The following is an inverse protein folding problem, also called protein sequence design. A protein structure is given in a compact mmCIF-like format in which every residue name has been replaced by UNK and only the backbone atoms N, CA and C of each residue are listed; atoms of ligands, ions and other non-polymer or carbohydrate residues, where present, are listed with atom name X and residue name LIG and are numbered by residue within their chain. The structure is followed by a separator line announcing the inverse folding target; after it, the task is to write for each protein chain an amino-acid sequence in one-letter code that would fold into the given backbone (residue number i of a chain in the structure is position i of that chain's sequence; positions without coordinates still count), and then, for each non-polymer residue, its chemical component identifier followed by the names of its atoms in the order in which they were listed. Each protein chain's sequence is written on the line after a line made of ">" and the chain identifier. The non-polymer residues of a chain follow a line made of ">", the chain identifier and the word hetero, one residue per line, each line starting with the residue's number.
data_IF_986851496567
#
_entry.id   IF_986851496567
#
_cell.length_a   1.000
_cell.length_b   1.000
_cell.length_c   1.000
_cell.angle_alpha   90.00
_cell.angle_beta   90.00
_cell.angle_gamma   90.00
#
_symmetry.space_group_name_H-M   'P 1'
#
loop_
_entity.id
_entity.type
_entity.pdbx_description
1 polymer ?
#
# COMPACT_ATOMS: atom_id res chain seq x y z
N UNK A 1 29.27 -4.59 15.20
CA UNK A 1 28.55 -3.12 15.36
C UNK A 1 27.19 -3.93 15.34
N UNK A 2 26.47 -3.60 16.22
CA UNK A 2 25.26 -4.06 16.34
C UNK A 2 24.31 -3.38 15.18
N UNK A 3 23.58 -3.65 14.38
CA UNK A 3 22.57 -3.61 13.52
C UNK A 3 21.80 -2.96 13.82
N UNK A 4 21.59 -1.40 14.18
CA UNK A 4 20.90 -0.96 15.17
C UNK A 4 19.37 -1.13 13.59
N UNK A 5 18.60 -1.50 14.25
CA UNK A 5 17.06 -1.94 13.37
C UNK A 5 16.39 -0.22 13.37
N UNK A 6 16.00 0.03 12.31
CA UNK A 6 16.05 1.54 12.03
C UNK A 6 14.66 1.39 12.88
N UNK A 7 14.00 2.65 13.06
CA UNK A 7 12.92 2.84 14.71
C UNK A 7 11.73 3.06 13.37
N UNK A 8 12.10 3.66 11.88
CA UNK A 8 10.65 3.86 11.29
C UNK A 8 10.56 2.69 10.88
N UNK A 9 11.67 1.61 10.33
CA UNK A 9 10.96 0.49 9.49
C UNK A 9 10.72 -0.42 10.56
N UNK A 10 10.68 -0.77 11.83
CA UNK A 10 9.94 -1.11 13.07
C UNK A 10 8.80 -0.70 13.25
N UNK A 11 8.86 0.62 13.42
CA UNK A 11 7.04 0.73 13.47
C UNK A 11 6.30 0.78 12.11
N UNK A 12 6.50 0.89 11.14
CA UNK A 12 6.14 0.58 9.83
C UNK A 12 5.80 -1.01 9.71
N UNK A 13 6.61 -1.53 10.44
CA UNK A 13 6.05 -3.33 10.26
C UNK A 13 5.17 -3.65 11.38
N UNK A 14 5.22 -3.08 12.45
CA UNK A 14 4.34 -2.80 13.71
C UNK A 14 2.44 -2.63 12.92
N UNK A 15 2.86 -1.23 12.41
CA UNK A 15 1.27 -0.68 11.68
C UNK A 15 0.87 -1.57 10.54
N UNK A 16 1.36 -1.99 9.95
CA UNK A 16 1.13 -2.58 8.82
C UNK A 16 0.69 -3.92 8.45
N UNK A 17 1.37 -4.94 9.88
CA UNK A 17 1.29 -6.36 10.46
C UNK A 17 -0.05 -6.51 10.10
N UNK A 18 -1.32 -6.42 10.78
CA UNK A 18 -2.45 -6.32 10.65
C UNK A 18 -3.05 -6.70 8.92
N UNK A 19 -2.30 -5.95 8.49
CA UNK A 19 -2.67 -6.24 7.03
C UNK A 19 -2.92 -7.93 6.50
N UNK A 20 -1.28 -8.44 6.68
CA UNK A 20 -0.69 -9.42 5.92
C UNK A 20 -1.79 -10.82 6.71
N UNK A 21 -2.46 -11.56 5.55
CA UNK A 21 -2.73 -12.52 5.07
C UNK A 21 -4.34 -12.27 5.93
N UNK A 22 -4.36 -10.98 5.50
CA UNK A 22 -5.99 -10.48 5.05
C UNK A 22 -6.61 -10.64 3.23
N UNK A 23 -7.41 -11.17 3.40
CA UNK A 23 -8.40 -11.07 2.03
C UNK A 23 -9.29 -10.01 2.07
N UNK A 24 -9.78 -10.08 0.84
CA UNK A 24 -10.76 -8.57 0.34
C UNK A 24 -11.01 -8.46 -1.20
N UNK A 25 -12.10 -8.13 -1.33
CA UNK A 25 -12.42 -7.96 -2.91
C UNK A 25 -12.68 -6.70 -3.07
N UNK A 26 -11.66 -6.39 -4.54
CA UNK A 26 -11.20 -5.22 -5.20
C UNK A 26 -11.80 -5.41 -6.64
N UNK A 27 -11.42 -4.32 -7.33
CA UNK A 27 -11.66 -4.07 -8.77
C UNK A 27 -9.43 -3.91 -8.65
N UNK A 28 -9.14 -4.84 -10.08
CA UNK A 28 -8.23 -4.50 -10.43
C UNK A 28 -8.04 -3.49 -11.84
N UNK A 29 -7.65 -2.06 -10.93
CA UNK A 29 -7.41 -1.20 -12.43
C UNK A 29 -6.00 -1.26 -12.57
N UNK A 30 -5.05 -2.19 -13.44
CA UNK A 30 -4.52 -1.65 -13.93
C UNK A 30 -3.14 -1.56 -13.45
N UNK A 31 -1.86 -1.21 -14.14
CA UNK A 31 -0.67 -1.01 -13.94
C UNK A 31 -1.10 0.47 -14.20
N UNK A 32 -1.13 1.38 -13.52
CA UNK A 32 -0.93 3.16 -13.38
C UNK A 32 0.72 3.40 -12.63
N UNK A 33 0.89 4.91 -12.84
CA UNK A 33 2.07 5.33 -12.57
C UNK A 33 1.50 6.02 -11.28
N UNK A 34 2.56 5.42 -9.89
CA UNK A 34 2.23 6.05 -8.79
C UNK A 34 2.28 7.84 -8.46
N UNK A 35 1.24 8.29 -8.17
CA UNK A 35 1.64 9.84 -8.03
C UNK A 35 2.39 10.47 -7.29
N UNK A 36 3.22 9.74 -6.58
CA UNK A 36 3.81 10.50 -5.54
C UNK A 36 5.17 10.17 -5.94
N UNK A 37 6.04 8.60 -7.16
CA UNK A 37 6.98 8.37 -7.25
C UNK A 37 7.22 8.23 -9.20
N UNK A 38 5.99 8.46 -9.78
CA UNK A 38 6.48 8.26 -11.03
C UNK A 38 5.64 6.47 -11.02
N UNK A 39 6.94 5.40 -10.49
CA UNK A 39 7.10 4.53 -10.48
C UNK A 39 5.83 3.45 -10.75
N UNK A 40 5.03 2.47 -12.24
CA UNK A 40 4.70 1.70 -12.47
C UNK A 40 4.19 0.55 -11.51
N UNK A 41 3.16 0.87 -10.93
CA UNK A 41 2.21 -0.39 -9.96
C UNK A 41 1.30 -0.79 -10.15
N UNK A 42 1.18 -2.02 -10.16
CA UNK A 42 -0.54 -2.76 -10.22
C UNK A 42 -1.28 -1.87 -9.20
N UNK A 43 -2.75 -1.43 -9.27
CA UNK A 43 -3.71 -0.85 -8.37
C UNK A 43 -4.75 -1.56 -8.41
N UNK A 44 -5.47 -1.86 -7.23
CA UNK A 44 -6.25 -2.37 -6.68
C UNK A 44 -7.25 -1.76 -5.85
N UNK A 45 -8.50 -1.23 -6.47
CA UNK A 45 -9.37 -0.22 -5.63
C UNK A 45 -10.23 -0.96 -4.73
N UNK A 46 -10.29 -0.90 -3.46
CA UNK A 46 -10.62 -1.70 -2.65
C UNK A 46 -12.39 -1.58 -2.38
N UNK A 47 -13.38 -2.81 -2.52
CA UNK A 47 -14.32 -2.66 -2.47
C UNK A 47 -14.99 -3.21 -1.26
N UNK A 48 -14.49 -3.39 -0.07
CA UNK A 48 -15.06 -4.35 1.07
C UNK A 48 -14.25 -4.06 2.40
N UNK A 49 -14.99 -4.45 3.43
CA UNK A 49 -14.69 -4.51 4.83
C UNK A 49 -13.05 -4.35 5.31
N UNK A 50 -12.01 -4.31 4.28
CA UNK A 50 -10.83 -3.88 4.58
C UNK A 50 -10.25 -1.95 4.24
N UNK A 51 -11.26 -1.41 4.06
CA UNK A 51 -11.23 0.41 3.94
C UNK A 51 -10.96 1.25 5.62
N UNK A 52 -11.45 0.20 6.59
CA UNK A 52 -11.23 0.97 7.91
C UNK A 52 -10.12 0.78 8.74
N UNK A 53 -9.38 -0.60 7.90
CA UNK A 53 -8.08 -0.91 8.53
C UNK A 53 -7.35 0.07 7.76
N UNK A 54 -7.28 0.42 6.53
CA UNK A 54 -6.74 0.88 5.28
C UNK A 54 -6.33 2.66 5.71
N UNK A 55 -7.81 2.95 6.02
CA UNK A 55 -8.26 4.20 6.84
C UNK A 55 -7.25 4.47 8.10
N UNK A 56 -7.15 3.71 8.93
CA UNK A 56 -6.46 3.84 10.38
C UNK A 56 -4.97 4.22 9.76
N UNK A 57 -4.16 2.85 9.07
CA UNK A 57 -3.22 2.95 8.56
C UNK A 57 -2.68 4.05 7.67
N UNK A 58 -3.52 4.71 7.01
CA UNK A 58 -3.44 6.07 5.89
C UNK A 58 -3.00 7.20 7.01
N UNK A 59 -4.04 7.16 8.31
CA UNK A 59 -4.11 8.23 9.33
C UNK A 59 -2.71 8.60 9.91
N UNK A 60 -2.63 7.04 10.31
CA UNK A 60 -1.81 7.05 11.70
C UNK A 60 -0.35 7.44 11.02
N UNK A 61 -0.16 6.91 9.69
CA UNK A 61 1.18 7.12 8.98
C UNK A 61 1.19 8.70 8.92
N UNK A 62 0.51 9.20 8.00
CA UNK A 62 0.19 10.83 8.06
C UNK A 62 0.51 11.67 9.26
N UNK A 63 -0.27 10.86 10.22
CA UNK A 63 -0.13 11.78 12.10
C UNK A 63 1.11 11.79 12.24
N UNK A 64 2.34 10.47 12.09
CA UNK A 64 3.02 10.18 12.78
C UNK A 64 4.47 10.84 11.47
N UNK A 65 4.57 10.64 10.31
CA UNK A 65 5.64 10.93 9.78
C UNK A 65 5.30 12.15 8.45
N UNK A 66 4.12 12.10 8.07
CA UNK A 66 3.41 12.84 7.21
C UNK A 66 3.73 12.29 5.67
N UNK A 67 4.42 13.36 5.10
CA UNK A 67 5.01 13.10 3.77
C UNK A 67 6.01 12.21 3.70
N UNK A 68 6.79 11.81 4.31
CA UNK A 68 8.22 11.21 4.59
C UNK A 68 8.23 9.72 4.19
N UNK A 69 6.96 9.06 4.31
CA UNK A 69 6.70 7.83 4.10
C UNK A 69 5.62 7.53 2.84
N UNK A 70 6.02 7.03 1.80
CA UNK A 70 5.25 6.27 1.25
C UNK A 70 4.77 5.14 1.55
N UNK A 71 3.70 5.12 1.63
CA UNK A 71 2.67 4.25 2.34
C UNK A 71 1.73 3.09 1.44
N UNK A 72 1.89 3.26 0.05
CA UNK A 72 1.48 2.02 -1.14
C UNK A 72 -0.02 2.16 -1.03
N UNK A 73 -0.79 2.82 0.25
CA UNK A 73 -2.24 2.60 0.25
C UNK A 73 -2.40 4.32 0.01
N UNK A 74 -3.51 4.65 -0.60
CA UNK A 74 -4.07 6.13 -1.34
C UNK A 74 -5.63 6.04 -0.64
N UNK A 75 -6.07 6.58 -0.50
CA UNK A 75 -7.71 7.01 -0.14
C UNK A 75 -8.24 8.70 0.25
N UNK A 76 -9.48 8.31 0.36
CA UNK A 76 -10.16 9.89 1.25
C UNK A 76 -9.32 10.36 2.12
N UNK A 77 -8.71 9.73 3.03
CA UNK A 77 -8.01 10.96 3.59
C UNK A 77 -6.70 11.23 3.51
N UNK A 78 -6.24 11.21 2.01
CA UNK A 78 -5.18 12.16 1.35
C UNK A 78 -5.59 13.11 0.20
N UNK A 79 -6.52 13.01 -0.04
CA UNK A 79 -7.50 13.78 -1.11
C UNK A 79 -8.66 13.69 -1.18
N UNK A 80 -9.68 14.83 -1.31
CA UNK A 80 -11.07 14.44 -1.76
C UNK A 80 -11.39 13.95 -3.40
N UNK A 81 -10.10 13.89 -3.64
CA UNK A 81 -10.19 12.94 -5.08
C UNK A 81 -10.22 11.96 -5.09
N UNK A 82 -10.15 10.84 -3.57
CA UNK A 82 -10.49 9.75 -3.51
C UNK A 82 -11.60 9.35 -2.76
N UNK A 83 -12.47 8.82 -3.57
CA UNK A 83 -13.59 8.03 -2.81
C UNK A 83 -13.73 7.14 -2.17
N UNK A 84 -12.74 6.11 -3.28
CA UNK A 84 -12.52 4.35 -2.38
C UNK A 84 -10.58 4.60 -1.96
N UNK A 85 -10.28 3.33 -1.07
CA UNK A 85 -9.12 3.11 -1.21
C UNK A 85 -8.11 2.72 -2.20
N UNK A 86 -7.31 2.63 -2.69
CA UNK A 86 -6.31 2.28 -3.77
C UNK A 86 -5.50 1.78 -3.08
N UNK A 87 -4.83 0.33 -3.32
CA UNK A 87 -3.67 -0.33 -2.98
C UNK A 87 -2.48 -0.59 -4.40
N UNK A 88 -1.65 0.00 -3.97
CA UNK A 88 -0.52 0.03 -4.75
C UNK A 88 0.67 -1.14 -4.55
N UNK A 89 0.36 -1.87 -5.11
CA UNK A 89 0.78 -3.46 -5.06
C UNK A 89 2.17 -3.44 -5.67
N UNK A 90 3.28 -4.41 -5.64
CA UNK A 90 4.13 -5.02 -6.33
C UNK A 90 3.84 -5.59 -7.92
N UNK A 91 4.04 -4.66 -8.60
CA UNK A 91 4.30 -5.00 -9.94
C UNK A 91 4.08 -6.89 -10.35
N UNK A 92 3.82 -7.44 -11.35
CA UNK A 92 3.66 -8.67 -11.93
C UNK A 92 2.76 -9.59 -11.76
N UNK A 93 2.19 -9.13 -10.70
CA UNK A 93 0.87 -10.50 -10.30
C UNK A 93 -0.32 -10.39 -11.25
N UNK A 94 -0.09 -9.26 -12.29
CA UNK A 94 -1.18 -8.90 -13.37
C UNK A 94 -1.57 -9.39 -14.73
N UNK A 95 -0.69 -10.34 -14.96
CA UNK A 95 -0.26 -11.12 -16.47
C UNK A 95 -1.65 -11.50 -16.91
N UNK A 96 -2.78 -11.92 -15.92
CA UNK A 96 -3.47 -12.95 -16.30
C UNK A 96 -5.12 -12.18 -15.57
N UNK A 97 -4.60 -10.84 -14.83
CA UNK A 97 -5.99 -10.29 -14.62
C UNK A 97 -6.70 -8.69 -15.81
N UNK A 98 -7.83 -8.96 -15.91
CA UNK A 98 -8.37 -7.91 -17.13
C UNK A 98 -8.88 -6.47 -15.99
N UNK A 99 -8.49 -5.81 -16.42
CA UNK A 99 -8.62 -4.16 -15.95
C UNK A 99 -9.90 -4.04 -15.57
N UNK A 100 -10.54 -3.86 -14.29
CA UNK A 100 -12.15 -2.98 -14.37
C UNK A 100 -12.97 -4.40 -13.98
N UNK A 101 -12.14 -5.40 -13.21
CA UNK A 101 -12.72 -7.04 -13.32
C UNK A 101 -12.58 -6.79 -11.29
N UNK A 102 -13.49 -7.45 -10.80
CA UNK A 102 -13.19 -7.66 -9.43
C UNK A 102 -13.08 -9.01 -9.17
N UNK A 103 -12.10 -9.10 -8.32
CA UNK A 103 -11.54 -10.36 -7.94
C UNK A 103 -11.31 -10.56 -6.11
N UNK A 104 -11.13 -11.34 -5.62
CA UNK A 104 -10.34 -11.65 -4.15
C UNK A 104 -9.25 -11.71 -4.45
N UNK A 105 -8.42 -10.84 -3.24
CA UNK A 105 -7.04 -10.68 -3.17
C UNK A 105 -6.86 -11.17 -1.92
N UNK A 106 -5.24 -11.52 -1.71
CA UNK A 106 -5.04 -12.17 -0.30
C UNK A 106 -3.49 -10.66 0.12
N UNK A 107 -3.13 -10.26 1.15
CA UNK A 107 -1.77 -9.43 0.99
C UNK A 107 -1.04 -10.03 2.14
N UNK A 108 -0.41 -10.70 0.74
CA UNK A 108 0.69 -11.81 1.67
C UNK A 108 2.10 -10.95 2.10
N UNK A 109 2.12 -10.04 2.22
CA UNK A 109 3.55 -9.06 2.27
C UNK A 109 3.45 -7.87 2.88
N UNK A 110 3.69 -7.23 3.57
CA UNK A 110 3.66 -5.48 3.24
C UNK A 110 5.48 -5.52 3.83
N UNK A 111 6.30 -4.91 3.16
CA UNK A 111 7.70 -4.70 3.49
C UNK A 111 8.25 -3.35 3.65
N UNK A 112 8.56 -2.67 4.50
CA UNK A 112 9.05 -1.26 4.59
C UNK A 112 10.33 -1.63 4.65
N UNK A 113 10.75 -0.20 3.86
CA UNK A 113 11.95 -0.24 3.43
C UNK A 113 12.28 1.55 3.50
N UNK A 114 13.58 1.62 3.57
CA UNK A 114 14.29 2.72 3.31
C UNK A 114 14.47 3.11 1.68
N UNK A 115 14.20 4.34 1.34
CA UNK A 115 14.43 5.41 0.36
C UNK A 115 15.60 5.17 0.06
N UNK A 116 16.21 5.19 -1.29
CA UNK A 116 17.55 5.68 -1.90
C UNK A 116 17.80 7.32 -2.21
N UNK A 117 17.03 7.59 -1.95
CA UNK A 117 16.37 9.50 -2.29
C UNK A 117 15.08 10.10 -2.87
N UNK A 118 15.04 10.88 -2.90
CA UNK A 118 13.86 11.33 -2.79
C UNK A 118 13.27 12.47 -2.17
N UNK A 119 11.65 12.30 -2.58
CA UNK A 119 10.59 13.25 -1.60
C UNK A 119 10.39 12.26 -0.42
N UNK A 120 10.73 11.36 -0.35
CA UNK A 120 10.33 10.00 0.84
C UNK A 120 11.47 9.35 1.48
N UNK A 121 11.60 9.47 2.77
CA UNK A 121 13.00 8.60 3.07
C UNK A 121 12.77 6.69 3.67
N UNK A 122 11.67 6.74 3.44
CA UNK A 122 10.98 5.24 3.44
C UNK A 122 9.48 4.81 2.95
N UNK A 123 9.53 3.74 2.62
CA UNK A 123 8.15 3.34 1.68
C UNK A 123 8.12 1.74 2.30
N UNK A 124 6.52 1.33 1.97
CA UNK A 124 6.30 0.06 2.68
C UNK A 124 5.44 -0.56 0.82
N UNK A 125 6.60 -1.61 0.53
CA UNK A 125 5.83 -2.31 -0.50
C UNK A 125 4.84 -3.53 -0.34
N UNK A 126 3.72 -3.74 -0.93
CA UNK A 126 2.62 -4.17 -0.63
C UNK A 126 2.49 -5.53 -1.47
N UNK A 127 2.84 -6.48 -1.31
CA UNK A 127 2.34 -7.81 -2.27
C UNK A 127 0.92 -8.21 -1.66
N UNK A 128 0.46 -8.53 -2.86
CA UNK A 128 -0.92 -9.66 -3.18
C UNK A 128 -0.57 -10.86 -3.86
N UNK A 129 -1.63 -11.40 -3.90
CA UNK A 129 -1.73 -12.88 -4.57
C UNK A 129 -3.60 -12.75 -4.99
N UNK A 130 -4.02 -13.65 -6.19
CA UNK A 130 -5.48 -14.21 -5.50
C UNK A 130 -5.76 -14.91 -4.91
N UNK A 131 -7.06 -14.72 -4.04
CA UNK A 131 -7.41 -15.71 -2.90
C UNK A 131 -8.02 -16.66 -3.29
#
# INVERSE_FOLDING_TARGET
>A
MANQVDPTITWLKATYKGLVGKTFQGNYNGELPMPQTGNVRDVIIVKDSLDTTLAGISRDVLQKYGSEVRKGITGPKDSFRYTEYWLWVEPAFSSDLSQGNNYNFKIEHCLPFQCGGGTFSYGVSIKVSLA
#
